data_IF_972034379469
#
_entry.id   IF_972034379469
#
_cell.length_a   1.000
_cell.length_b   1.000
_cell.length_c   1.000
_cell.angle_alpha   90.00
_cell.angle_beta   90.00
_cell.angle_gamma   90.00
#
_symmetry.space_group_name_H-M   'P 1'
#
loop_
_entity.id
_entity.type
_entity.pdbx_description
1 polymer ?
#
# COMPACT_ATOMS: atom_id res chain seq x y z
N UNK A 1 -29.37 75.49 12.47
CA UNK A 1 -27.63 75.47 12.03
C UNK A 1 -26.82 74.04 12.44
N UNK A 2 -26.97 73.38 11.35
CA UNK A 2 -25.95 72.15 11.87
C UNK A 2 -24.40 71.84 11.27
N UNK A 3 -23.52 70.85 11.71
CA UNK A 3 -22.23 70.20 11.57
C UNK A 3 -21.85 69.79 12.38
N UNK A 4 -21.09 69.12 13.09
CA UNK A 4 -20.72 67.77 11.63
C UNK A 4 -20.37 66.41 13.25
N UNK A 5 -20.90 65.08 12.63
CA UNK A 5 -20.31 64.14 13.37
C UNK A 5 -19.31 64.13 13.02
N UNK A 6 -17.85 63.45 13.88
CA UNK A 6 -16.71 62.67 13.27
C UNK A 6 -17.17 61.25 13.03
N UNK A 7 -16.83 60.91 12.06
CA UNK A 7 -16.67 59.58 11.18
C UNK A 7 -15.27 58.88 11.86
N UNK A 8 -15.70 58.08 12.32
CA UNK A 8 -14.73 56.78 13.08
C UNK A 8 -14.28 56.05 12.33
N UNK A 9 -13.32 56.27 11.32
CA UNK A 9 -13.21 55.03 10.43
C UNK A 9 -12.97 53.75 10.51
N UNK A 10 -12.96 52.80 10.94
CA UNK A 10 -12.44 51.13 10.93
C UNK A 10 -11.22 51.02 10.57
N UNK A 11 -9.97 50.54 10.85
CA UNK A 11 -9.28 50.25 10.39
C UNK A 11 -9.52 48.61 10.17
N UNK A 12 -9.82 48.43 9.01
CA UNK A 12 -9.60 46.74 9.05
C UNK A 12 -8.28 46.48 9.01
N UNK A 13 -7.69 45.79 10.08
CA UNK A 13 -5.94 44.83 9.99
C UNK A 13 -6.49 43.59 8.91
N UNK A 14 -5.38 43.30 7.74
CA UNK A 14 -5.19 42.89 6.57
C UNK A 14 -5.02 41.04 8.25
N UNK A 15 -6.01 40.60 8.30
CA UNK A 15 -5.85 39.31 8.50
C UNK A 15 -5.04 38.67 7.09
N UNK A 16 -3.67 38.62 7.30
CA UNK A 16 -3.06 37.49 6.31
C UNK A 16 -3.30 36.42 7.13
N UNK A 17 -3.79 35.20 5.54
CA UNK A 17 -3.80 33.74 6.34
C UNK A 17 -2.51 33.44 6.36
N UNK A 18 -2.21 33.20 7.27
CA UNK A 18 -1.03 32.07 7.96
C UNK A 18 -1.16 31.02 6.90
N UNK A 19 -0.98 30.79 6.01
CA UNK A 19 -0.33 29.74 5.53
C UNK A 19 0.55 28.85 6.21
N UNK A 20 0.44 28.57 7.51
CA UNK A 20 0.43 27.64 8.25
C UNK A 20 1.52 26.49 7.38
N UNK A 21 2.32 26.37 6.89
CA UNK A 21 3.33 25.33 5.79
C UNK A 21 2.49 24.07 6.10
N UNK A 22 1.68 23.82 5.14
CA UNK A 22 1.27 22.40 5.41
C UNK A 22 2.49 21.25 5.51
N UNK A 23 2.76 20.71 6.96
CA UNK A 23 3.98 19.78 7.18
C UNK A 23 3.23 18.96 6.20
N UNK A 24 3.98 17.98 5.50
CA UNK A 24 3.91 16.95 4.18
C UNK A 24 3.72 15.99 5.38
N UNK A 25 2.45 15.34 5.76
CA UNK A 25 1.61 14.09 6.49
C UNK A 25 2.44 13.46 5.89
N UNK A 26 3.51 13.02 5.92
CA UNK A 26 4.42 11.70 5.36
C UNK A 26 3.23 10.76 5.78
N UNK A 27 2.32 10.31 4.97
CA UNK A 27 1.47 9.05 4.72
C UNK A 27 2.37 8.08 4.91
N UNK A 28 2.75 7.11 6.18
CA UNK A 28 3.07 6.64 6.23
C UNK A 28 2.60 5.61 4.67
N UNK A 29 3.66 5.14 3.82
CA UNK A 29 3.47 4.08 2.96
C UNK A 29 3.78 2.49 3.81
N UNK A 30 2.63 2.25 3.62
CA UNK A 30 2.63 0.40 3.55
C UNK A 30 3.38 -0.08 2.53
N UNK A 31 4.00 -0.78 2.45
CA UNK A 31 5.04 -1.61 2.09
C UNK A 31 5.70 -3.16 1.68
N UNK A 32 5.51 -4.25 1.28
CA UNK A 32 6.37 -5.20 1.18
C UNK A 32 7.75 -4.85 1.33
N UNK A 33 8.61 -5.49 2.27
CA UNK A 33 9.59 -5.08 2.72
C UNK A 33 10.77 -6.42 2.32
N UNK A 34 10.08 -7.50 2.50
CA UNK A 34 10.34 -9.39 1.59
C UNK A 34 9.29 -9.81 1.29
N UNK A 35 10.05 -10.53 0.67
CA UNK A 35 9.02 -11.87 -0.34
C UNK A 35 9.94 -12.91 -0.22
N UNK A 36 9.47 -14.37 0.26
CA UNK A 36 9.53 -15.51 0.58
C UNK A 36 8.79 -16.71 -0.39
N UNK A 37 9.46 -17.20 -1.66
CA UNK A 37 10.47 -17.11 -1.84
C UNK A 37 11.14 -15.36 -2.55
N UNK A 38 12.47 -14.83 -2.15
CA UNK A 38 13.31 -13.87 -2.71
C UNK A 38 12.82 -13.55 -3.89
N UNK A 39 13.06 -12.44 -4.62
CA UNK A 39 12.43 -12.19 -6.11
C UNK A 39 13.95 -12.75 -6.79
N UNK A 40 13.86 -13.07 -7.66
CA UNK A 40 14.81 -14.01 -8.95
C UNK A 40 16.02 -14.97 -7.67
N UNK A 41 15.28 -16.22 -7.07
CA UNK A 41 15.40 -17.09 -6.36
C UNK A 41 15.39 -17.95 -7.46
N UNK A 42 16.84 -18.65 -7.46
CA UNK A 42 16.38 -20.30 -8.62
C UNK A 42 15.75 -21.70 -7.54
N UNK A 43 14.43 -22.14 -7.97
CA UNK A 43 13.74 -22.66 -7.31
C UNK A 43 13.73 -24.02 -7.69
N UNK A 44 13.98 -25.00 -7.73
CA UNK A 44 14.03 -26.24 -8.17
C UNK A 44 12.62 -27.21 -8.48
N UNK A 45 12.18 -26.28 -7.13
CA UNK A 45 10.69 -27.11 -7.23
C UNK A 45 9.55 -25.91 -6.83
N UNK A 46 8.79 -25.46 -7.75
CA UNK A 46 7.73 -24.61 -7.23
C UNK A 46 7.23 -24.36 -6.14
N UNK A 47 6.87 -23.17 -5.44
CA UNK A 47 6.75 -22.75 -4.41
C UNK A 47 4.96 -23.39 -4.37
N UNK A 48 4.83 -23.75 -3.36
CA UNK A 48 2.93 -23.49 -3.17
C UNK A 48 2.54 -22.54 -2.57
N UNK A 49 3.55 -21.64 -1.61
CA UNK A 49 3.00 -20.94 -0.47
C UNK A 49 4.36 -20.09 -0.92
N UNK A 50 3.73 -18.65 -0.75
CA UNK A 50 4.49 -17.53 -0.87
C UNK A 50 4.15 -16.66 0.33
N UNK A 51 4.94 -16.04 1.10
CA UNK A 51 5.29 -15.31 2.18
C UNK A 51 5.40 -13.78 1.87
N UNK A 52 4.82 -13.14 2.00
CA UNK A 52 5.18 -11.36 1.99
C UNK A 52 5.06 -10.74 3.32
N UNK A 53 6.19 -9.64 3.90
CA UNK A 53 6.49 -8.90 4.67
C UNK A 53 6.23 -7.90 4.67
N UNK A 54 5.42 -6.92 5.36
CA UNK A 54 5.10 -5.51 5.41
C UNK A 54 6.04 -4.61 5.81
N UNK A 55 6.58 -3.52 6.16
CA UNK A 55 7.03 -2.65 7.05
C UNK A 55 6.09 -1.81 7.96
N UNK A 56 5.14 -2.58 8.21
CA UNK A 56 3.89 -2.19 9.18
C UNK A 56 3.23 -3.68 9.42
N UNK A 57 2.11 -4.04 10.60
CA UNK A 57 1.37 -5.00 10.71
C UNK A 57 -0.01 -4.55 9.85
N UNK A 58 -0.95 -5.88 9.19
CA UNK A 58 -1.48 -5.89 8.12
C UNK A 58 -2.59 -6.82 9.08
N UNK A 59 -4.06 -5.31 8.98
CA UNK A 59 -5.42 -5.98 9.37
C UNK A 59 -6.21 -6.72 8.45
N UNK A 60 -6.01 -7.81 8.97
CA UNK A 60 -6.89 -9.24 8.27
C UNK A 60 -8.06 -9.22 8.01
N UNK A 61 -8.96 -7.70 8.88
CA UNK A 61 -10.36 -7.41 8.65
C UNK A 61 -10.64 -6.65 7.26
N UNK A 62 -9.16 -6.16 6.87
CA UNK A 62 -9.20 -5.03 5.54
C UNK A 62 -8.90 -6.02 4.19
N UNK A 63 -8.08 -7.11 4.69
CA UNK A 63 -8.31 -8.26 3.18
C UNK A 63 -9.16 -8.82 2.83
N UNK A 64 -9.80 -8.46 1.53
CA UNK A 64 -11.07 -9.08 0.80
C UNK A 64 -10.28 -10.10 0.11
N UNK A 65 -11.12 -11.52 -0.48
CA UNK A 65 -10.60 -12.05 -1.21
C UNK A 65 -10.13 -12.21 -2.48
N UNK A 66 -10.37 -10.64 -3.26
CA UNK A 66 -9.82 -9.95 -4.15
C UNK A 66 -9.37 -9.04 -3.83
N UNK A 67 -8.24 -8.44 -3.15
CA UNK A 67 -7.29 -7.03 -2.96
C UNK A 67 -5.81 -7.62 -3.63
N UNK A 68 -5.46 -8.95 -3.61
CA UNK A 68 -4.12 -9.64 -4.10
C UNK A 68 -4.19 -10.90 -5.36
N UNK A 69 -3.77 -10.60 -6.11
CA UNK A 69 -3.92 -11.59 -7.38
C UNK A 69 -2.39 -12.03 -7.41
N UNK A 70 -2.37 -13.32 -8.04
CA UNK A 70 -1.07 -13.87 -8.16
C UNK A 70 -0.78 -13.86 -9.84
N UNK A 71 -0.04 -13.54 -10.33
CA UNK A 71 0.43 -13.35 -11.68
C UNK A 71 1.56 -14.41 -11.79
N UNK A 72 1.59 -15.79 -12.95
CA UNK A 72 2.94 -15.99 -13.51
C UNK A 72 3.64 -15.24 -14.61
N UNK A 73 4.88 -15.16 -14.99
CA UNK A 73 5.16 -14.47 -15.89
C UNK A 73 6.25 -15.24 -16.46
N UNK A 74 5.60 -15.46 -18.06
CA UNK A 74 6.18 -16.43 -19.01
C UNK A 74 7.37 -16.27 -19.25
N UNK A 75 7.87 -16.87 -19.82
CA UNK A 75 9.54 -16.30 -21.39
C UNK A 75 9.52 -15.23 -21.98
N UNK A 76 8.42 -14.97 -22.00
CA UNK A 76 8.17 -13.93 -22.76
C UNK A 76 7.91 -12.47 -22.30
N UNK A 77 7.64 -12.56 -20.91
CA UNK A 77 7.33 -11.10 -20.19
C UNK A 77 5.66 -11.26 -19.97
N UNK A 78 4.76 -11.96 -20.07
CA UNK A 78 3.43 -12.29 -20.21
C UNK A 78 3.16 -12.41 -19.23
N UNK A 79 2.29 -11.34 -18.56
CA UNK A 79 1.30 -11.96 -17.23
C UNK A 79 0.25 -12.56 -17.63
N UNK A 80 0.05 -14.09 -16.59
CA UNK A 80 -0.94 -14.89 -16.65
C UNK A 80 -1.44 -15.05 -15.19
N UNK A 81 -2.72 -15.04 -14.92
CA UNK A 81 -3.43 -14.54 -13.56
C UNK A 81 -3.11 -16.22 -13.14
N UNK A 82 -2.97 -16.72 -11.93
CA UNK A 82 -3.24 -17.89 -11.16
C UNK A 82 -4.41 -18.02 -10.46
N UNK A 83 -5.19 -18.62 -10.93
CA UNK A 83 -6.66 -19.07 -10.06
C UNK A 83 -6.85 -19.61 -8.82
N UNK A 84 -7.11 -19.51 -8.02
CA UNK A 84 -7.60 -20.02 -6.95
C UNK A 84 -6.67 -19.68 -5.77
N UNK A 85 -5.82 -18.47 -6.27
CA UNK A 85 -4.72 -18.73 -5.11
C UNK A 85 -5.65 -17.53 -3.48
N UNK A 86 -5.24 -18.07 -2.73
CA UNK A 86 -5.66 -17.76 -1.46
C UNK A 86 -4.90 -17.21 -0.37
N UNK A 87 -5.35 -16.04 0.30
CA UNK A 87 -4.85 -15.17 1.52
C UNK A 87 -5.13 -15.69 2.95
N UNK A 88 -4.38 -15.67 3.46
CA UNK A 88 -4.45 -15.74 5.04
C UNK A 88 -3.19 -14.76 5.67
N UNK A 89 -3.08 -14.29 6.93
CA UNK A 89 -2.39 -14.07 7.81
C UNK A 89 -1.42 -14.91 8.19
N UNK A 90 -0.07 -14.34 8.13
CA UNK A 90 1.20 -15.13 8.31
C UNK A 90 1.05 -15.60 10.04
N UNK A 91 2.17 -16.13 10.45
CA UNK A 91 2.78 -16.47 11.44
C UNK A 91 2.46 -15.07 12.52
N UNK A 92 2.95 -13.95 11.69
CA UNK A 92 3.43 -12.60 12.60
C UNK A 92 2.47 -11.67 11.96
N UNK A 93 2.04 -10.41 12.73
CA UNK A 93 1.08 -9.70 12.26
C UNK A 93 1.48 -8.74 11.06
N UNK A 94 2.76 -8.87 10.60
CA UNK A 94 3.16 -8.07 9.59
C UNK A 94 3.28 -8.75 8.01
N UNK A 95 2.51 -9.91 8.41
CA UNK A 95 2.29 -11.07 7.12
C UNK A 95 1.85 -11.39 6.39
N UNK A 96 1.40 -11.68 5.07
CA UNK A 96 0.45 -12.36 4.35
C UNK A 96 1.05 -13.72 3.70
N UNK A 97 0.74 -14.68 4.13
CA UNK A 97 0.87 -16.02 3.23
C UNK A 97 -0.33 -16.25 1.95
N UNK A 98 0.19 -16.25 0.95
CA UNK A 98 -0.38 -16.80 -0.47
C UNK A 98 -0.12 -18.13 -0.89
N UNK A 99 -1.58 -18.70 -0.85
CA UNK A 99 -1.02 -20.29 -1.31
C UNK A 99 -1.61 -20.03 -2.98
N UNK A 100 -1.17 -20.58 -3.93
CA UNK A 100 -1.76 -20.86 -5.07
C UNK A 100 -2.22 -21.66 -5.07
N UNK A 101 -3.79 -21.60 -6.10
CA UNK A 101 -4.54 -22.73 -5.81
C UNK A 101 -4.35 -23.30 -7.01
N UNK A 102 -2.70 -23.73 -8.00
CA UNK A 102 -2.14 -24.77 -8.54
C UNK A 102 -1.10 -24.85 -8.31
N UNK A 103 0.00 -25.73 -8.83
CA UNK A 103 0.89 -25.62 -8.66
C UNK A 103 1.83 -25.03 -9.76
N UNK A 104 2.72 -23.75 -9.38
CA UNK A 104 3.58 -23.33 -10.29
C UNK A 104 4.36 -24.24 -11.10
N UNK A 105 4.99 -23.52 -12.37
CA UNK A 105 6.11 -24.08 -12.79
C UNK A 105 7.51 -24.37 -11.80
N UNK A 106 8.05 -25.41 -12.04
CA UNK A 106 9.28 -24.89 -11.74
C UNK A 106 10.59 -24.02 -12.76
N UNK A 107 10.48 -23.22 -12.10
CA UNK A 107 11.61 -21.84 -12.79
C UNK A 107 12.24 -21.01 -12.08
N UNK A 108 12.66 -19.82 -12.66
CA UNK A 108 12.90 -18.90 -11.76
C UNK A 108 12.26 -17.81 -11.50
N UNK A 109 12.10 -17.48 -10.40
CA UNK A 109 11.03 -16.05 -9.77
C UNK A 109 11.52 -15.25 -8.90
#
# INVERSE_FOLDING_TARGET
MSRFARSAHPRIAPCRPRIERLEPRRVRSFAAVAVDPAPGAHLTTPPAVLTVTFDHPIDPTSLGLSDIQLDEVDGSGDLTSIEGATEAVGPRDDQLILTSGEPLSPDHY
#
